data_IF_010872089293
#
_entry.id   IF_010872089293
#
_cell.length_a   1.000
_cell.length_b   1.000
_cell.length_c   1.000
_cell.angle_alpha   90.00
_cell.angle_beta   90.00
_cell.angle_gamma   90.00
#
_symmetry.space_group_name_H-M   'P 1'
#
loop_
_entity.id
_entity.type
_entity.pdbx_description
1 polymer ?
#
# COMPACT_ATOMS: atom_id res chain seq x y z
N UNK A 1 11.61 10.57 30.01
CA UNK A 1 11.38 10.01 28.33
C UNK A 1 10.30 11.03 27.93
N UNK A 2 11.01 11.20 26.38
CA UNK A 2 9.90 12.52 26.03
C UNK A 2 8.89 11.80 25.79
N UNK A 3 7.55 12.60 25.82
CA UNK A 3 6.58 11.58 25.21
C UNK A 3 5.75 11.75 23.80
N UNK A 4 5.40 10.59 23.38
CA UNK A 4 4.95 11.29 21.42
C UNK A 4 3.66 10.98 21.56
N UNK A 5 3.11 11.53 20.88
CA UNK A 5 1.52 11.89 20.42
C UNK A 5 1.50 11.42 18.61
N UNK A 6 0.25 11.00 18.57
CA UNK A 6 0.05 10.79 17.37
C UNK A 6 -1.64 11.62 17.32
N UNK A 7 -1.10 13.16 16.59
CA UNK A 7 -2.11 13.88 16.78
C UNK A 7 -3.48 14.23 15.84
N UNK A 8 -2.78 13.29 14.41
CA UNK A 8 -3.97 13.27 13.14
C UNK A 8 -3.40 11.86 12.48
N UNK A 9 -4.72 11.12 12.02
CA UNK A 9 -4.27 10.40 11.10
C UNK A 9 -5.56 10.12 10.17
N UNK A 10 -5.45 9.81 8.36
CA UNK A 10 -6.24 9.97 7.67
C UNK A 10 -5.94 8.64 6.37
N UNK A 11 -6.63 8.68 5.81
CA UNK A 11 -6.45 7.82 4.53
C UNK A 11 -6.84 7.90 3.49
N UNK A 12 -6.51 7.83 2.32
CA UNK A 12 -7.34 7.30 0.61
C UNK A 12 -8.24 6.55 0.93
N UNK A 13 -9.68 6.32 -0.13
CA UNK A 13 -10.55 4.97 -0.23
C UNK A 13 -9.38 4.03 -1.19
N UNK A 14 -9.38 2.88 -0.46
CA UNK A 14 -8.23 1.27 -1.23
C UNK A 14 -9.00 1.53 -2.14
N UNK A 15 -8.29 1.40 -3.58
CA UNK A 15 -8.77 1.06 -5.00
C UNK A 15 -8.36 -0.54 -4.94
N UNK A 16 -9.16 -0.86 -5.91
CA UNK A 16 -9.03 -2.12 -6.95
C UNK A 16 -7.56 -2.24 -7.82
N UNK A 17 -7.15 -3.17 -8.12
CA UNK A 17 -5.97 -3.46 -8.86
C UNK A 17 -6.43 -3.17 -10.84
N UNK A 18 -6.21 -2.18 -11.27
CA UNK A 18 -6.28 -1.89 -12.35
C UNK A 18 -7.85 -1.10 -12.35
N UNK A 19 -8.37 -0.57 -11.25
CA UNK A 19 -9.61 -0.02 -10.91
C UNK A 19 -9.56 1.62 -10.44
N UNK A 20 -10.39 2.55 -10.53
CA UNK A 20 -10.15 3.80 -10.32
C UNK A 20 -9.49 4.58 -10.14
N UNK A 21 -8.45 4.12 -9.40
CA UNK A 21 -6.88 4.71 -8.75
C UNK A 21 -5.55 4.62 -9.35
N UNK A 22 -6.49 3.43 -10.62
CA UNK A 22 -4.77 3.39 -11.77
C UNK A 22 -3.86 4.10 -12.32
N UNK A 23 -4.97 5.32 -13.17
CA UNK A 23 -4.15 6.60 -13.12
C UNK A 23 -3.56 7.46 -12.25
N UNK A 24 -3.52 7.38 -10.82
CA UNK A 24 -3.32 8.61 -9.95
C UNK A 24 -1.78 8.28 -9.41
N UNK A 25 -1.11 8.94 -9.55
CA UNK A 25 -0.08 9.35 -8.98
C UNK A 25 0.08 8.51 -7.50
N UNK A 26 0.90 7.74 -7.11
CA UNK A 26 1.11 7.43 -5.65
C UNK A 26 1.51 8.88 -4.92
N UNK A 27 2.40 9.28 -5.56
CA UNK A 27 2.98 10.68 -4.70
C UNK A 27 1.88 11.90 -4.66
N UNK A 28 0.82 11.85 -5.59
CA UNK A 28 -0.35 12.42 -5.31
C UNK A 28 -1.54 12.36 -4.48
N UNK A 29 -1.88 10.57 -4.53
CA UNK A 29 -2.49 10.16 -3.14
C UNK A 29 -1.77 10.31 -1.69
N UNK A 30 -0.81 10.07 -1.81
CA UNK A 30 0.15 11.27 -0.71
C UNK A 30 0.05 12.60 -0.22
N UNK A 31 -0.11 13.18 -1.24
CA UNK A 31 -0.17 14.52 -0.81
C UNK A 31 -1.60 15.09 -0.28
N UNK A 32 -2.75 14.03 -1.20
CA UNK A 32 -4.03 14.30 -0.04
C UNK A 32 -4.01 14.47 0.76
N UNK A 33 -3.71 13.12 1.80
CA UNK A 33 -3.40 12.58 3.27
C UNK A 33 -2.69 13.54 3.94
N UNK A 34 -1.68 13.76 3.80
CA UNK A 34 -0.81 14.65 4.35
C UNK A 34 -1.41 16.38 4.35
N UNK A 35 -2.21 16.76 3.61
CA UNK A 35 -2.97 17.73 3.31
C UNK A 35 -3.63 18.01 4.63
N UNK A 36 -4.52 16.94 4.29
CA UNK A 36 -5.63 16.75 5.28
C UNK A 36 -5.22 16.50 6.83
N UNK A 37 -4.05 15.66 6.66
CA UNK A 37 -3.74 15.09 8.68
C UNK A 37 -3.20 16.81 9.07
N UNK A 38 -2.57 17.53 8.27
CA UNK A 38 -2.04 18.85 8.68
C UNK A 38 -3.31 19.64 9.20
N UNK A 39 -4.01 19.69 8.31
CA UNK A 39 -5.31 20.71 8.33
C UNK A 39 -6.04 20.24 9.48
N UNK A 40 -6.37 19.07 9.69
CA UNK A 40 -7.07 18.40 10.87
C UNK A 40 -6.50 18.60 12.79
N UNK A 41 -5.24 18.43 12.11
CA UNK A 41 -3.96 18.58 13.23
C UNK A 41 -3.81 20.20 13.85
N UNK A 42 -4.26 20.67 13.17
CA UNK A 42 -4.41 22.71 13.13
C UNK A 42 -2.73 22.54 13.23
N UNK A 43 -1.87 22.32 12.47
CA UNK A 43 -0.39 21.94 12.09
C UNK A 43 0.16 22.89 10.84
N UNK A 44 0.61 23.96 10.58
CA UNK A 44 1.00 24.55 9.44
C UNK A 44 1.70 24.09 8.59
N UNK A 45 1.94 23.81 7.40
CA UNK A 45 3.09 22.93 6.61
C UNK A 45 4.69 23.64 7.35
N UNK A 46 4.72 24.72 7.37
CA UNK A 46 6.60 25.35 7.54
C UNK A 46 6.59 24.48 9.11
N UNK A 47 6.16 24.27 9.69
CA UNK A 47 6.20 23.75 11.46
C UNK A 47 6.75 21.87 11.15
N UNK A 48 6.47 21.74 10.38
CA UNK A 48 6.93 19.92 9.99
C UNK A 48 8.47 19.93 9.59
N UNK A 49 9.04 19.31 10.73
CA UNK A 49 10.66 19.34 10.31
C UNK A 49 11.29 18.14 9.79
N UNK A 50 10.45 17.18 9.26
CA UNK A 50 10.63 15.93 8.46
C UNK A 50 9.40 15.10 8.13
N UNK A 51 9.59 14.40 6.71
CA UNK A 51 8.41 14.01 6.48
C UNK A 51 9.02 12.22 6.02
N UNK A 52 8.51 11.27 6.35
CA UNK A 52 8.72 9.92 6.55
C UNK A 52 7.75 9.18 5.73
N UNK A 53 8.06 8.78 4.33
CA UNK A 53 6.85 8.01 3.51
C UNK A 53 7.38 6.96 3.16
N UNK A 54 6.80 5.51 3.47
CA UNK A 54 7.06 4.28 3.04
C UNK A 54 6.37 3.97 1.03
N UNK A 55 6.87 3.75 0.44
CA UNK A 55 6.43 3.10 -1.11
C UNK A 55 7.78 2.53 -1.16
N UNK A 56 7.23 1.35 -2.00
CA UNK A 56 7.91 0.05 -2.23
C UNK A 56 7.99 0.15 -4.18
N UNK A 57 6.89 0.67 -4.59
CA UNK A 57 7.31 0.65 -6.12
C UNK A 57 7.60 1.62 -6.91
N UNK A 58 8.80 1.97 -6.75
CA UNK A 58 8.95 3.30 -7.39
C UNK A 58 9.86 3.66 -8.56
N UNK A 59 9.90 2.71 -9.47
CA UNK A 59 9.87 2.41 -10.63
C UNK A 59 9.41 3.55 -11.32
N UNK A 60 10.13 4.21 -12.19
CA UNK A 60 9.35 5.37 -12.95
C UNK A 60 8.53 6.32 -12.34
N UNK A 61 8.43 6.40 -11.10
CA UNK A 61 7.89 7.55 -10.68
C UNK A 61 8.43 8.71 -9.92
N UNK A 62 9.39 8.80 -10.47
CA UNK A 62 10.68 9.85 -10.13
C UNK A 62 11.54 9.62 -8.97
N UNK A 63 12.16 10.97 -8.48
CA UNK A 63 12.91 10.87 -7.20
C UNK A 63 12.31 10.53 -6.27
N UNK A 64 12.72 10.16 -5.37
CA UNK A 64 11.87 10.27 -4.08
C UNK A 64 10.43 10.64 -3.43
N UNK A 65 9.82 9.65 -3.68
CA UNK A 65 8.25 9.88 -3.50
C UNK A 65 8.02 10.60 -2.37
N UNK A 66 8.46 10.06 -1.27
CA UNK A 66 8.45 11.11 -0.22
C UNK A 66 8.48 12.75 0.02
N UNK A 67 9.49 12.76 -1.25
CA UNK A 67 9.99 14.42 -1.80
C UNK A 67 8.83 14.82 -2.39
N UNK A 68 8.13 14.28 -3.12
CA UNK A 68 7.15 14.53 -3.95
C UNK A 68 6.11 14.67 -3.15
N UNK A 69 5.62 13.96 -2.58
CA UNK A 69 4.61 13.99 -1.17
C UNK A 69 4.44 15.10 -0.27
N UNK A 70 5.72 15.82 0.08
CA UNK A 70 5.99 16.60 1.16
C UNK A 70 5.66 18.12 -0.04
N UNK A 71 6.43 18.48 -1.24
CA UNK A 71 6.42 19.51 -1.67
C UNK A 71 4.49 19.40 -2.66
N UNK A 72 4.18 18.48 -2.71
CA UNK A 72 2.66 18.78 -3.14
C UNK A 72 2.01 18.69 -2.36
N UNK A 73 2.06 18.11 -1.02
CA UNK A 73 1.07 18.93 -0.09
C UNK A 73 1.46 20.28 0.64
N UNK A 74 2.75 20.82 0.12
CA UNK A 74 2.60 22.29 0.75
C UNK A 74 3.61 22.89 1.58
N UNK A 75 4.38 21.46 1.75
CA UNK A 75 5.85 21.29 3.18
C UNK A 75 6.89 22.20 2.51
N UNK A 76 7.60 22.73 3.10
CA UNK A 76 8.45 23.85 2.39
C UNK A 76 9.80 22.83 1.68
N UNK A 77 10.41 23.71 0.84
CA UNK A 77 11.31 23.13 0.48
C UNK A 77 12.80 22.66 1.25
N UNK A 78 12.74 23.48 2.59
CA UNK A 78 13.49 23.33 3.54
C UNK A 78 14.11 22.03 4.50
N UNK A 79 12.22 21.94 4.58
CA UNK A 79 12.29 20.25 5.41
C UNK A 79 12.61 19.05 4.43
N UNK A 80 13.34 18.24 5.47
CA UNK A 80 14.22 17.03 4.43
C UNK A 80 12.45 15.89 4.80
N UNK A 81 12.82 15.03 3.53
CA UNK A 81 12.13 13.96 2.85
C UNK A 81 12.87 12.39 2.51
N UNK A 82 12.59 11.43 2.72
CA UNK A 82 13.20 10.07 2.33
C UNK A 82 11.65 9.29 2.72
N UNK A 83 11.77 8.67 1.96
CA UNK A 83 11.10 7.18 1.12
C UNK A 83 11.70 5.52 2.11
N UNK A 84 10.52 5.13 2.47
CA UNK A 84 11.31 4.13 3.12
C UNK A 84 10.60 2.92 2.53
N UNK A 85 11.83 2.12 2.14
CA UNK A 85 11.79 0.50 1.85
C UNK A 85 11.59 -0.35 2.82
N UNK A 86 10.38 -1.03 3.35
CA UNK A 86 10.74 -2.34 4.27
C UNK A 86 9.78 -3.33 3.52
N UNK A 87 9.47 -3.44 2.19
CA UNK A 87 8.19 -3.84 1.47
C UNK A 87 6.82 -3.95 2.02
N UNK A 88 5.82 -4.71 2.59
CA UNK A 88 4.91 -4.31 3.45
C UNK A 88 4.54 -3.45 4.71
N UNK A 89 5.96 -3.40 5.68
CA UNK A 89 6.20 -2.94 6.80
C UNK A 89 6.48 -1.51 6.28
N UNK A 90 6.78 -0.91 5.24
CA UNK A 90 7.23 0.77 5.25
C UNK A 90 6.24 1.39 5.70
N UNK A 91 4.76 1.90 5.40
CA UNK A 91 4.55 2.67 6.62
C UNK A 91 4.49 2.28 7.97
N UNK A 92 4.31 1.31 8.40
CA UNK A 92 4.85 1.23 9.77
C UNK A 92 5.89 1.99 10.17
N UNK A 93 7.04 1.21 9.15
CA UNK A 93 8.25 1.39 9.85
C UNK A 93 8.84 3.27 10.08
N UNK A 94 7.97 4.24 9.04
CA UNK A 94 8.07 5.17 8.66
C UNK A 94 7.66 6.11 10.19
N UNK A 95 6.50 5.70 10.84
CA UNK A 95 5.87 5.99 11.91
C UNK A 95 7.00 5.50 13.00
N UNK A 96 7.98 4.32 13.09
CA UNK A 96 8.76 4.39 13.81
C UNK A 96 10.35 4.92 14.04
N UNK A 97 10.17 5.33 12.78
CA UNK A 97 11.61 5.85 12.39
C UNK A 97 10.99 7.40 12.37
N UNK A 98 9.65 8.16 12.85
CA UNK A 98 9.36 9.37 13.45
C UNK A 98 9.49 9.68 14.54
N UNK A 99 8.81 8.75 15.27
CA UNK A 99 9.03 8.28 16.77
C UNK A 99 10.38 8.37 17.18
N UNK A 100 11.34 7.94 16.79
CA UNK A 100 13.10 7.97 16.64
C UNK A 100 13.41 9.29 16.30
N UNK A 101 13.29 9.65 15.49
CA UNK A 101 13.48 11.77 14.95
C UNK A 101 12.99 12.26 16.30
N UNK A 102 11.73 12.40 17.23
CA UNK A 102 11.71 12.93 17.74
C UNK A 102 12.49 12.75 19.28
N UNK A 103 12.37 11.40 19.47
CA UNK A 103 12.86 11.07 21.19
C UNK A 103 14.79 11.11 20.80
N UNK A 104 15.10 11.20 19.33
CA UNK A 104 16.83 11.45 19.60
C UNK A 104 16.91 12.94 19.34
N UNK A 105 15.70 13.96 19.63
CA UNK A 105 16.16 15.53 19.28
C UNK A 105 16.19 16.29 18.10
N UNK A 106 16.21 15.40 17.18
CA UNK A 106 16.13 15.65 15.92
C UNK A 106 14.89 16.58 15.27
N UNK A 107 13.66 15.95 16.10
CA UNK A 107 12.61 17.02 15.22
C UNK A 107 11.13 16.68 16.39
N UNK A 108 10.47 17.76 16.46
CA UNK A 108 9.36 18.17 16.84
C UNK A 108 8.02 17.50 16.10
N UNK A 109 7.86 17.53 14.97
CA UNK A 109 7.02 17.61 14.62
C UNK A 109 7.23 16.83 13.23
N UNK A 110 6.62 14.78 12.69
CA UNK A 110 6.87 14.40 11.87
C UNK A 110 5.92 14.18 11.29
N UNK A 111 6.31 14.19 9.81
CA UNK A 111 4.65 13.46 9.18
C UNK A 111 5.28 12.09 8.60
N UNK A 112 4.58 11.47 8.72
CA UNK A 112 4.58 9.53 8.48
C UNK A 112 3.88 9.40 7.57
N UNK A 113 4.08 8.30 6.96
CA UNK A 113 3.01 7.53 6.21
C UNK A 113 3.24 6.66 5.34
N UNK A 114 2.68 6.13 4.12
CA UNK A 114 2.99 5.53 2.81
C UNK A 114 1.50 6.02 1.87
N UNK A 115 2.32 5.43 0.63
CA UNK A 115 1.60 5.39 -0.67
C UNK A 115 2.60 4.75 -1.35
N UNK A 116 1.46 3.86 -2.42
CA UNK A 116 1.18 2.58 -3.42
C UNK A 116 0.76 3.00 -4.42
N UNK A 117 0.78 2.66 -5.56
CA UNK A 117 0.21 2.38 -6.90
C UNK A 117 0.71 1.27 -7.58
N UNK A 118 0.19 -0.06 -7.27
CA UNK A 118 0.16 -1.37 -7.33
C UNK A 118 0.06 -1.32 -9.25
N UNK A 119 -1.14 -0.28 -9.30
CA UNK A 119 -1.38 -0.93 -11.55
C UNK A 119 -0.26 0.46 -11.87
N UNK A 120 -0.21 1.16 -11.57
CA UNK A 120 1.19 1.71 -12.20
C UNK A 120 2.34 1.25 -12.28
N UNK A 121 2.86 -0.26 -11.62
CA UNK A 121 4.13 -0.61 -11.52
C UNK A 121 4.21 -0.50 -12.80
N UNK A 122 5.17 -0.40 -13.92
CA UNK A 122 6.09 -0.56 -15.05
C UNK A 122 6.48 -2.13 -15.45
N UNK A 123 6.53 -2.43 -16.69
CA UNK A 123 7.65 -3.72 -17.04
C UNK A 123 9.16 -3.41 -17.43
N UNK A 124 9.85 -3.88 -16.78
CA UNK A 124 11.27 -3.27 -17.22
C UNK A 124 11.98 -4.40 -18.32
N UNK A 125 12.80 -3.74 -19.39
CA UNK A 125 13.79 -4.48 -20.21
C UNK A 125 14.85 -4.34 -19.25
N UNK A 126 15.78 -5.73 -18.62
CA UNK A 126 17.09 -5.70 -18.16
C UNK A 126 18.04 -5.19 -19.22
N UNK A 127 18.30 -5.76 -19.90
CA UNK A 127 18.66 -5.60 -21.51
C UNK A 127 18.66 -4.56 -22.45
N UNK A 128 17.79 -3.91 -22.03
CA UNK A 128 17.52 -2.77 -23.08
C UNK A 128 18.31 -1.78 -23.04
N UNK A 129 19.21 -1.11 -22.38
CA UNK A 129 20.09 -0.13 -21.86
C UNK A 129 21.17 -0.39 -22.86
N UNK A 130 21.50 -1.92 -22.71
CA UNK A 130 22.99 -2.02 -23.57
C UNK A 130 22.42 -3.11 -25.31
N UNK A 131 21.25 -2.33 -25.84
CA UNK A 131 20.99 -2.30 -26.79
C UNK A 131 20.01 -3.69 -27.39
N UNK A 132 19.43 -4.65 -26.45
CA UNK A 132 19.25 -5.63 -26.43
C UNK A 132 18.82 -6.57 -27.52
N UNK A 133 20.29 -6.87 -28.06
CA UNK A 133 21.23 -7.24 -29.28
C UNK A 133 19.89 -8.63 -29.81
N UNK A 134 20.47 -9.38 -30.54
CA UNK A 134 20.29 -10.78 -31.24
C UNK A 134 18.95 -11.69 -30.32
N UNK A 135 18.01 -12.15 -30.88
CA UNK A 135 17.05 -13.19 -29.90
C UNK A 135 16.09 -12.08 -28.85
N UNK A 136 14.74 -12.55 -28.61
CA UNK A 136 14.03 -11.93 -27.75
C UNK A 136 14.31 -11.58 -26.32
N UNK A 137 14.03 -10.88 -25.64
CA UNK A 137 13.83 -10.01 -24.83
C UNK A 137 12.89 -10.31 -23.87
N UNK A 138 12.99 -10.87 -22.47
CA UNK A 138 12.03 -10.56 -21.35
C UNK A 138 11.40 -9.24 -20.49
N UNK A 139 10.43 -9.08 -20.64
CA UNK A 139 10.11 -7.75 -19.80
C UNK A 139 9.59 -8.48 -18.35
N UNK A 140 9.98 -7.94 -17.91
CA UNK A 140 9.45 -8.07 -15.72
C UNK A 140 8.81 -7.16 -15.80
N UNK A 141 7.58 -7.93 -15.04
CA UNK A 141 6.57 -7.16 -13.89
C UNK A 141 7.19 -7.03 -12.87
N UNK A 142 7.77 -5.39 -12.61
CA UNK A 142 8.32 -4.98 -11.12
C UNK A 142 7.14 -5.07 -10.48
N UNK A 143 5.79 -4.96 -10.32
CA UNK A 143 5.17 -5.47 -9.04
C UNK A 143 5.46 -6.79 -8.51
N UNK A 144 5.49 -7.55 -9.46
CA UNK A 144 5.76 -8.77 -9.16
C UNK A 144 7.15 -9.16 -8.33
N UNK A 145 8.06 -8.36 -9.02
CA UNK A 145 9.36 -8.75 -9.01
C UNK A 145 10.21 -8.16 -7.89
N UNK A 146 9.09 -6.96 -7.42
CA UNK A 146 9.91 -5.95 -6.88
C UNK A 146 9.05 -5.82 -4.92
N UNK A 147 7.85 -6.60 -4.92
CA UNK A 147 6.78 -6.57 -3.87
C UNK A 147 6.12 -7.42 -3.79
N UNK A 148 6.14 -8.41 -4.68
CA UNK A 148 5.26 -9.80 -4.13
C UNK A 148 6.56 -11.15 -4.51
N UNK A 149 7.61 -11.03 -4.80
CA UNK A 149 8.53 -12.10 -5.39
C UNK A 149 9.35 -12.51 -4.03
N UNK A 150 9.70 -13.76 -3.26
CA UNK A 150 10.85 -13.98 -2.19
C UNK A 150 11.45 -13.99 -3.22
N UNK A 151 12.85 -12.99 -2.73
CA UNK A 151 14.00 -12.88 -3.75
C UNK A 151 15.22 -14.47 -3.05
N UNK A 152 15.03 -14.99 -1.85
CA UNK A 152 15.71 -15.86 -0.96
C UNK A 152 15.08 -17.39 -1.61
N UNK A 153 13.80 -17.72 -1.65
CA UNK A 153 13.43 -18.67 -1.97
C UNK A 153 12.59 -18.89 -3.18
N UNK A 154 12.65 -17.86 -4.21
CA UNK A 154 12.20 -17.86 -5.72
C UNK A 154 10.89 -18.46 -5.73
N UNK A 155 9.72 -17.78 -4.79
CA UNK A 155 8.31 -17.91 -4.68
C UNK A 155 7.11 -16.73 -4.70
N UNK A 156 6.38 -16.95 -5.09
CA UNK A 156 5.44 -15.45 -4.67
C UNK A 156 4.98 -15.43 -3.39
N UNK A 157 4.64 -14.46 -3.02
CA UNK A 157 3.84 -14.43 -1.55
C UNK A 157 2.73 -15.03 -0.93
N UNK A 158 1.93 -15.41 -2.43
CA UNK A 158 0.93 -16.28 -1.70
C UNK A 158 1.40 -17.98 -1.36
N UNK A 159 2.53 -18.70 -2.02
CA UNK A 159 3.32 -19.90 -1.44
C UNK A 159 3.50 -19.51 -0.52
N UNK A 160 3.96 -17.88 0.52
CA UNK A 160 4.24 -18.08 1.33
C UNK A 160 3.75 -17.92 2.47
N UNK A 161 2.18 -17.14 2.18
CA UNK A 161 0.79 -18.02 2.51
C UNK A 161 0.20 -19.40 3.42
N UNK A 162 0.69 -20.16 1.65
CA UNK A 162 0.64 -21.73 1.85
C UNK A 162 1.58 -22.49 2.39
N UNK A 163 2.88 -21.93 2.40
CA UNK A 163 3.76 -22.72 3.88
C UNK A 163 3.46 -22.19 5.08
N UNK A 164 2.83 -21.62 5.21
CA UNK A 164 2.00 -20.68 7.17
C UNK A 164 0.99 -22.22 6.69
N UNK A 165 0.32 -22.61 5.93
CA UNK A 165 -1.01 -23.55 5.99
C UNK A 165 -0.55 -24.74 6.56
N UNK A 166 0.31 -25.14 5.95
CA UNK A 166 1.47 -26.35 5.82
C UNK A 166 2.16 -26.44 7.24
N UNK A 167 2.94 -25.58 7.82
CA UNK A 167 3.33 -25.19 9.06
C UNK A 167 1.81 -25.75 10.10
N UNK A 168 1.50 -24.99 10.18
CA UNK A 168 0.34 -24.68 10.96
C UNK A 168 -1.18 -26.10 10.68
N UNK A 169 -1.32 -26.75 9.94
CA UNK A 169 -2.34 -27.19 9.37
C UNK A 169 -3.66 -26.52 9.34
N UNK A 170 -3.52 -25.44 8.82
CA UNK A 170 -4.68 -23.95 8.36
C UNK A 170 -5.52 -24.52 7.38
N UNK A 171 -7.31 -24.99 7.75
CA UNK A 171 -7.49 -26.18 6.37
C UNK A 171 -8.76 -24.80 5.43
N UNK A 172 -8.33 -25.36 3.84
CA UNK A 172 -9.23 -24.61 3.63
C UNK A 172 -10.96 -23.73 3.87
N UNK A 173 -11.22 -24.62 4.75
CA UNK A 173 -12.44 -23.80 5.57
C UNK A 173 -12.63 -22.83 6.88
N UNK A 174 -11.13 -23.24 7.04
CA UNK A 174 -10.63 -21.77 8.01
C UNK A 174 -10.29 -20.74 7.21
N UNK A 175 -9.65 -20.86 6.41
CA UNK A 175 -9.19 -19.69 5.49
C UNK A 175 -10.53 -19.12 4.59
N UNK A 176 -11.77 -19.81 4.10
CA UNK A 176 -12.87 -18.96 3.83
C UNK A 176 -13.75 -18.52 4.97
N UNK A 177 -14.09 -19.41 5.94
CA UNK A 177 -14.16 -18.85 6.92
C UNK A 177 -14.09 -17.29 7.36
N UNK A 178 -12.49 -17.01 7.77
CA UNK A 178 -11.98 -16.16 8.02
C UNK A 178 -11.91 -15.19 7.07
N UNK A 179 -12.20 -15.47 5.57
CA UNK A 179 -12.32 -14.32 4.45
C UNK A 179 -13.47 -14.09 4.61
N UNK A 180 -14.29 -14.69 4.19
CA UNK A 180 -16.11 -14.50 4.83
C UNK A 180 -16.22 -13.57 5.53
N UNK A 181 -15.79 -13.57 7.12
CA UNK A 181 -15.90 -13.02 8.51
C UNK A 181 -15.38 -11.92 8.00
N UNK A 182 -14.22 -11.49 7.51
CA UNK A 182 -13.55 -10.55 7.27
C UNK A 182 -14.20 -9.59 6.02
N UNK A 183 -14.71 -10.11 4.92
CA UNK A 183 -15.88 -9.19 4.05
C UNK A 183 -16.80 -8.67 4.60
N UNK A 184 -17.60 -9.35 5.87
CA UNK A 184 -18.83 -9.40 6.15
C UNK A 184 -18.93 -8.11 7.46
N UNK A 185 -17.53 -8.10 8.00
CA UNK A 185 -17.57 -6.96 9.07
C UNK A 185 -16.91 -5.70 8.19
N UNK A 186 -16.35 -5.57 7.52
CA UNK A 186 -16.04 -4.48 6.44
C UNK A 186 -17.15 -4.25 5.93
N UNK A 187 -18.30 -4.95 5.06
CA UNK A 187 -19.05 -4.71 4.64
C UNK A 187 -20.48 -3.90 5.88
N UNK A 188 -19.94 -4.66 7.36
CA UNK A 188 -21.19 -4.19 8.21
C UNK A 188 -20.40 -2.71 8.95
N UNK A 189 -19.16 -2.76 8.70
CA UNK A 189 -18.75 -1.13 9.19
C UNK A 189 -18.74 0.11 8.04
N UNK A 190 -18.94 0.02 6.70
CA UNK A 190 -18.80 0.37 5.78
C UNK A 190 -20.35 1.40 5.90
N UNK A 191 -20.96 -0.14 5.97
CA UNK A 191 -23.21 0.20 6.70
C UNK A 191 -23.10 1.31 7.11
N UNK A 192 -22.28 0.91 8.15
CA UNK A 192 -22.72 1.80 9.68
C UNK A 192 -21.41 3.43 9.61
N UNK A 193 -21.16 3.51 8.01
CA UNK A 193 -19.96 4.76 8.22
C UNK A 193 -18.98 5.07 9.01
N UNK A 194 -18.27 3.53 9.42
CA UNK A 194 -16.90 3.80 10.43
C UNK A 194 -15.87 4.35 9.68
N UNK A 195 -15.65 4.50 8.39
CA UNK A 195 -14.93 4.92 7.58
C UNK A 195 -14.62 6.06 7.60
N UNK A 196 -15.95 6.65 7.11
CA UNK A 196 -16.10 8.14 7.13
C UNK A 196 -15.22 9.48 7.25
N UNK A 197 -14.87 8.98 8.78
CA UNK A 197 -14.13 10.25 9.57
C UNK A 197 -12.65 10.07 9.08
N UNK A 198 -12.11 8.76 8.81
CA UNK A 198 -10.89 8.34 8.08
C UNK A 198 -10.62 8.70 6.99
N UNK A 199 -11.71 8.41 5.80
CA UNK A 199 -11.50 8.77 4.68
C UNK A 199 -11.03 10.01 3.73
N UNK A 200 -10.28 10.65 3.26
CA UNK A 200 -10.22 11.28 2.17
C UNK A 200 -10.22 11.38 1.13
N UNK A 201 -11.25 12.15 0.39
CA UNK A 201 -11.31 11.66 -1.58
C UNK A 201 -10.26 12.49 -2.04
N UNK A 202 -9.74 11.35 -3.06
CA UNK A 202 -8.91 11.91 -4.12
C UNK A 202 -9.54 12.44 -5.55
N UNK A 203 -9.58 13.12 -5.62
CA UNK A 203 -10.46 13.86 -7.28
C UNK A 203 -9.89 13.02 -8.45
N UNK A 204 -10.62 12.26 -8.96
CA UNK A 204 -9.97 11.24 -10.01
C UNK A 204 -10.69 11.72 -11.54
N UNK A 205 -10.18 11.39 -12.31
CA UNK A 205 -10.61 11.78 -13.62
C UNK A 205 -11.28 10.84 -14.59
N UNK A 206 -12.74 10.98 -14.81
CA UNK A 206 -13.71 10.62 -14.90
C UNK A 206 -14.19 10.90 -16.32
N UNK A 207 -14.23 10.12 -17.49
CA UNK A 207 -14.49 11.25 -19.03
C UNK A 207 -13.69 12.24 -18.86
N UNK A 208 -14.51 13.30 -18.73
CA UNK A 208 -14.35 14.72 -18.74
C UNK A 208 -14.13 15.59 -17.44
N UNK A 209 -15.10 14.79 -16.42
CA UNK A 209 -14.85 15.09 -15.48
C UNK A 209 -14.36 15.13 -14.42
N UNK A 210 -13.92 15.74 -12.91
CA UNK A 210 -13.15 15.44 -11.76
C UNK A 210 -14.31 15.31 -11.11
N UNK A 211 -14.00 13.99 -10.52
CA UNK A 211 -15.30 13.56 -9.27
C UNK A 211 -14.13 12.72 -8.09
N UNK A 212 -15.02 13.11 -7.09
CA UNK A 212 -14.55 12.20 -5.65
C UNK A 212 -14.30 10.78 -5.46
N UNK A 213 -13.45 10.19 -5.56
CA UNK A 213 -13.22 8.72 -5.07
C UNK A 213 -12.90 8.69 -3.51
N UNK A 214 -14.22 8.18 -2.73
CA UNK A 214 -14.38 8.21 -1.27
C UNK A 214 -14.63 7.15 -0.38
N UNK A 215 -14.63 5.74 -1.40
CA UNK A 215 -15.35 4.82 -0.95
C UNK A 215 -14.55 3.88 -1.38
N UNK A 216 -13.81 2.66 -0.02
CA UNK A 216 -13.06 1.65 -0.52
C UNK A 216 -13.72 0.37 -1.79
N UNK A 217 -12.96 0.20 -2.77
CA UNK A 217 -13.81 -0.19 -4.17
C UNK A 217 -13.38 -1.95 -3.72
N UNK A 218 -12.32 -2.59 -3.16
CA UNK A 218 -11.81 -4.21 -3.02
C UNK A 218 -12.64 -4.36 -2.34
N UNK A 219 -13.80 -4.06 -1.12
CA UNK A 219 -14.42 -4.92 -0.77
C UNK A 219 -16.03 -5.46 -0.78
N UNK A 220 -16.74 -6.59 -1.17
CA UNK A 220 -17.54 -6.78 -2.23
C UNK A 220 -18.50 -7.59 -0.98
N UNK A 221 -19.63 -6.61 -1.13
CA UNK A 221 -20.75 -6.95 -0.34
C UNK A 221 -21.41 -8.86 -0.29
N UNK A 222 -21.84 -9.31 0.62
CA UNK A 222 -22.52 -10.51 0.58
C UNK A 222 -21.73 -11.83 0.85
N UNK A 223 -20.76 -11.32 0.67
CA UNK A 223 -19.90 -12.59 0.85
C UNK A 223 -20.11 -13.90 1.86
N UNK A 224 -19.87 -14.64 0.91
CA UNK A 224 -20.35 -16.06 2.22
C UNK A 224 -19.55 -17.05 1.95
N UNK A 225 -18.75 -17.74 3.00
CA UNK A 225 -18.08 -19.21 2.95
C UNK A 225 -18.29 -20.06 1.96
N UNK A 226 -19.48 -20.40 1.50
CA UNK A 226 -20.32 -21.47 1.02
C UNK A 226 -20.02 -20.74 -0.83
N UNK A 227 -19.94 -19.47 -0.65
CA UNK A 227 -19.90 -19.03 -2.03
C UNK A 227 -18.77 -18.83 -2.67
N UNK A 228 -17.43 -18.51 -1.73
CA UNK A 228 -15.92 -18.81 -2.02
C UNK A 228 -15.55 -19.91 -2.13
N UNK A 229 -16.11 -21.07 -1.11
CA UNK A 229 -15.38 -22.64 -1.00
C UNK A 229 -15.31 -22.89 -2.63
N UNK A 230 -16.35 -22.89 -3.57
CA UNK A 230 -15.57 -22.48 -4.71
C UNK A 230 -14.58 -22.17 -5.88
N UNK A 231 -14.33 -20.95 -5.22
CA UNK A 231 -12.91 -20.47 -6.01
C UNK A 231 -12.15 -21.53 -5.91
N UNK A 232 -11.43 -21.27 -7.41
CA UNK A 232 -9.71 -22.49 -7.06
C UNK A 232 -8.55 -21.60 -6.77
N UNK A 233 -7.80 -21.93 -6.19
CA UNK A 233 -6.68 -21.82 -5.50
C UNK A 233 -6.09 -20.67 -6.47
N UNK A 234 -5.07 -19.61 -6.03
CA UNK A 234 -4.51 -18.98 -6.68
C UNK A 234 -2.94 -19.71 -6.94
N UNK A 235 -2.64 -19.98 -5.82
CA UNK A 235 -1.19 -20.42 -6.23
C UNK A 235 -0.60 -21.81 -6.15
N UNK A 236 0.06 -22.42 -6.70
CA UNK A 236 0.29 -23.82 -6.48
C UNK A 236 1.00 -24.17 -5.24
N UNK A 237 0.35 -25.33 -5.22
CA UNK A 237 0.84 -26.13 -3.61
C UNK A 237 2.26 -27.15 -3.98
N UNK A 238 3.03 -26.53 -2.97
CA UNK A 238 4.59 -27.18 -3.25
C UNK A 238 4.28 -29.32 -3.55
N UNK A 239 4.44 -29.71 -4.17
CA UNK A 239 4.41 -31.26 -4.39
C UNK A 239 4.43 -31.82 -3.67
N UNK A 240 5.50 -31.32 -2.21
CA UNK A 240 6.20 -31.67 -0.77
C UNK A 240 5.28 -31.33 0.22
N UNK A 241 4.34 -30.76 0.11
CA UNK A 241 2.88 -30.17 0.89
C UNK A 241 2.05 -30.96 1.08
N UNK A 242 1.81 -31.63 2.96
CA UNK A 242 1.11 -32.52 2.85
C UNK A 242 -0.35 -32.35 2.78
N UNK A 243 -0.46 -30.60 3.04
CA UNK A 243 -1.76 -30.50 2.63
C UNK A 243 -2.20 -29.12 1.46
N UNK A 244 -2.63 -29.71 0.53
CA UNK A 244 -3.26 -29.40 -0.87
C UNK A 244 -3.67 -28.59 -0.46
N UNK A 245 -4.02 -27.73 -0.06
CA UNK A 245 -5.07 -26.52 0.40
C UNK A 245 -4.18 -25.28 -0.17
N UNK A 246 -5.21 -24.35 -0.04
CA UNK A 246 -4.62 -23.38 -1.93
C UNK A 246 -5.31 -21.75 -1.41
N UNK A 247 -4.93 -20.95 -0.82
CA UNK A 247 -4.74 -19.16 -0.40
C UNK A 247 -5.57 -18.53 -1.71
#
# INVERSE_FOLDING_TARGET
MKDLYVVNCCRTAIGSFGGSLKNTPAAEMGAVVVKEALKRANIAPENVDEVMFGCILTAAQGQNVARQVAIKAGIPYSVPAYTVGMVCGSGMKSVIEGARSILAGDSDVVVCGGTENMSAAPFASLDARWGARMGDKKLVDTMIKDGLWDAYNNYHMGTTAENINDIWGITREEQDAFAAASQQKTEAAQKAGRFDDEIVPVMIKVKKEMVPFAKDEYPKAGVTKEGIAKLRGAFPVSPESPNPQVV
#
